data_IF_461948278405
#
_entry.id   IF_461948278405
#
_cell.length_a   1.000
_cell.length_b   1.000
_cell.length_c   1.000
_cell.angle_alpha   90.00
_cell.angle_beta   90.00
_cell.angle_gamma   90.00
#
_symmetry.space_group_name_H-M   'P 1'
#
loop_
_entity.id
_entity.type
_entity.pdbx_description
1 polymer ?
#
# COMPACT_ATOMS: atom_id res chain seq x y z
N UNK A 1 -4.51 20.55 21.35
CA UNK A 1 -5.05 19.48 20.57
C UNK A 1 -5.11 18.46 21.31
N UNK A 2 -6.57 17.59 21.99
CA UNK A 2 -6.27 16.47 22.72
C UNK A 2 -5.94 15.07 22.23
N UNK A 3 -4.38 14.84 22.50
CA UNK A 3 -4.04 13.51 22.26
C UNK A 3 -4.98 12.27 21.90
N UNK A 4 -5.21 11.81 20.87
CA UNK A 4 -6.08 10.83 20.16
C UNK A 4 -5.25 9.92 20.86
N UNK A 5 -6.28 9.11 21.48
CA UNK A 5 -5.91 8.01 22.13
C UNK A 5 -5.01 7.16 21.21
N UNK A 6 -4.16 6.08 21.57
CA UNK A 6 -3.14 5.48 20.87
C UNK A 6 -4.05 4.62 20.22
N UNK A 7 -3.85 3.66 18.84
CA UNK A 7 -4.52 2.78 18.26
C UNK A 7 -3.39 1.31 18.21
N UNK A 8 -4.35 0.20 17.93
CA UNK A 8 -3.63 -0.99 18.18
C UNK A 8 -3.40 -1.04 16.38
N UNK A 9 -2.29 -2.03 16.41
CA UNK A 9 -1.56 -2.28 14.97
C UNK A 9 -1.24 -3.15 14.96
N UNK A 10 -1.74 -3.68 13.48
CA UNK A 10 -2.01 -5.00 12.81
C UNK A 10 -1.25 -5.37 12.08
N UNK A 11 -0.46 -6.24 11.92
CA UNK A 11 0.59 -6.56 10.65
C UNK A 11 -0.70 -7.64 9.90
N UNK A 12 -0.75 -7.22 8.60
CA UNK A 12 -1.31 -7.87 7.27
C UNK A 12 -0.26 -8.18 5.81
N UNK A 13 -0.17 -9.94 6.05
CA UNK A 13 0.83 -10.63 5.41
C UNK A 13 -0.18 -11.49 4.77
N UNK A 14 -0.90 -10.63 3.29
CA UNK A 14 -1.95 -11.06 2.75
C UNK A 14 -1.94 -10.43 1.33
N UNK A 15 -2.90 -11.09 0.16
CA UNK A 15 -2.74 -10.43 -1.03
C UNK A 15 -3.26 -8.71 -0.65
N UNK A 16 -3.22 -8.46 -1.74
CA UNK A 16 -3.08 -6.92 -2.17
C UNK A 16 -4.66 -6.48 -1.70
N UNK A 17 -5.50 -7.16 -2.02
CA UNK A 17 -6.65 -7.08 -1.63
C UNK A 17 -7.65 -6.83 -0.16
N UNK A 18 -6.53 -7.69 0.23
CA UNK A 18 -7.25 -7.47 1.63
C UNK A 18 -6.44 -6.75 2.56
N UNK A 19 -4.94 -6.44 2.17
CA UNK A 19 -4.35 -4.65 2.30
C UNK A 19 -5.21 -3.65 2.01
N UNK A 20 -5.82 -3.63 0.61
CA UNK A 20 -6.68 -2.86 0.56
C UNK A 20 -8.31 -2.41 1.55
N UNK A 21 -8.62 -3.33 1.92
CA UNK A 21 -9.82 -3.83 2.80
C UNK A 21 -9.94 -2.58 4.30
N UNK A 22 -8.43 -3.40 4.83
CA UNK A 22 -7.80 -2.99 6.02
C UNK A 22 -7.28 -1.42 5.99
N UNK A 23 -6.55 -1.46 4.78
CA UNK A 23 -6.45 0.26 4.53
C UNK A 23 -7.37 1.59 4.65
N UNK A 24 -8.44 0.69 4.03
CA UNK A 24 -9.75 1.52 3.93
C UNK A 24 -10.19 1.78 5.67
N UNK A 25 -10.42 0.75 6.29
CA UNK A 25 -10.74 0.53 7.56
C UNK A 25 -9.56 2.04 8.23
N UNK A 26 -8.31 1.29 8.12
CA UNK A 26 -7.52 2.31 9.20
C UNK A 26 -7.43 4.13 8.67
N UNK A 27 -8.23 3.85 7.44
CA UNK A 27 -7.99 5.55 7.27
C UNK A 27 -9.66 6.11 7.52
N UNK A 28 -10.70 5.30 7.93
CA UNK A 28 -11.81 5.34 8.28
C UNK A 28 -11.65 5.44 10.15
N UNK A 29 -10.91 5.56 10.58
CA UNK A 29 -10.25 4.83 12.12
C UNK A 29 -10.83 4.01 12.78
N UNK A 30 -10.31 2.49 12.39
CA UNK A 30 -10.42 1.60 12.95
C UNK A 30 -8.69 1.09 12.58
N UNK A 31 -7.73 -0.51 13.20
CA UNK A 31 -6.80 -0.41 13.51
C UNK A 31 -5.88 -0.15 12.14
N UNK A 32 -4.26 0.34 12.67
CA UNK A 32 -3.30 0.63 12.03
C UNK A 32 -2.74 -0.83 11.31
N UNK A 33 -2.35 -0.35 10.52
CA UNK A 33 -2.19 -1.63 9.91
C UNK A 33 -0.30 -1.63 9.08
N UNK A 34 0.45 -2.23 9.55
CA UNK A 34 1.54 -2.47 8.89
C UNK A 34 1.37 -4.17 7.87
N UNK A 35 1.63 -3.43 6.84
CA UNK A 35 1.83 -4.65 5.44
C UNK A 35 2.94 -5.03 5.38
N UNK A 36 3.06 -6.38 4.92
CA UNK A 36 4.13 -7.37 4.60
C UNK A 36 3.85 -7.87 3.71
N UNK A 37 5.06 -7.87 2.79
CA UNK A 37 5.27 -9.03 1.51
C UNK A 37 4.26 -9.92 1.76
N UNK A 38 4.02 -10.98 0.65
CA UNK A 38 2.82 -11.57 1.10
C UNK A 38 3.88 -12.99 0.88
N UNK A 39 5.22 -12.96 -0.13
CA UNK A 39 5.88 -13.83 0.42
C UNK A 39 7.46 -13.50 1.51
N UNK A 40 6.88 -13.05 2.02
CA UNK A 40 8.22 -12.41 2.98
C UNK A 40 8.72 -14.13 4.26
N UNK A 41 9.73 -14.11 3.88
CA UNK A 41 9.87 -15.45 4.29
C UNK A 41 9.84 -15.25 5.90
N UNK A 42 9.27 -16.86 6.72
CA UNK A 42 9.18 -16.62 8.05
C UNK A 42 10.24 -15.79 9.22
N UNK A 43 11.54 -16.16 9.19
CA UNK A 43 12.22 -16.12 10.30
C UNK A 43 12.19 -13.73 10.13
N UNK A 44 12.01 -13.43 8.21
CA UNK A 44 12.44 -12.28 7.99
C UNK A 44 10.80 -11.36 9.19
N UNK A 45 10.10 -11.88 8.79
CA UNK A 45 8.73 -11.44 9.20
C UNK A 45 9.02 -11.63 10.53
N UNK A 46 9.28 -13.08 11.18
CA UNK A 46 9.35 -12.74 12.67
C UNK A 46 10.02 -11.32 13.36
N UNK A 47 11.08 -11.51 12.64
CA UNK A 47 12.15 -10.35 13.11
C UNK A 47 11.27 -9.12 13.09
N UNK A 48 10.41 -8.99 11.85
CA UNK A 48 9.50 -7.39 12.13
C UNK A 48 8.60 -7.75 13.19
N UNK A 49 7.75 -8.66 13.10
CA UNK A 49 6.64 -8.47 14.41
C UNK A 49 7.32 -8.77 15.77
N UNK A 50 8.45 -8.83 16.03
CA UNK A 50 9.40 -9.13 17.43
C UNK A 50 9.67 -6.98 17.11
N UNK A 51 9.89 -6.85 16.05
CA UNK A 51 10.61 -5.25 16.38
C UNK A 51 9.81 -4.60 16.62
N UNK A 52 8.49 -4.26 15.72
CA UNK A 52 7.56 -3.41 15.89
C UNK A 52 5.75 -3.83 16.61
N UNK A 53 6.40 -5.27 17.34
CA UNK A 53 5.14 -5.50 18.35
C UNK A 53 3.90 -5.33 17.99
N UNK A 54 3.32 -5.74 16.64
CA UNK A 54 1.94 -5.59 16.34
C UNK A 54 1.44 -6.28 17.75
N UNK A 55 -0.38 -6.01 17.63
CA UNK A 55 -1.00 -6.71 18.35
C UNK A 55 -1.81 -8.08 17.71
N UNK A 56 -1.45 -8.08 16.32
CA UNK A 56 -2.55 -9.41 15.58
C UNK A 56 -1.61 -9.61 13.80
N UNK A 57 -1.21 -10.52 13.56
CA UNK A 57 -0.92 -11.28 12.16
C UNK A 57 -2.12 -11.61 11.52
N UNK A 58 -2.44 -10.73 10.04
CA UNK A 58 -3.26 -11.38 9.49
C UNK A 58 -2.93 -12.29 8.66
N UNK A 59 -3.04 -13.31 8.01
CA UNK A 59 -2.90 -14.04 6.79
C UNK A 59 -3.79 -14.78 6.08
N UNK A 60 -4.29 -14.14 4.83
CA UNK A 60 -5.63 -14.86 4.26
C UNK A 60 -6.94 -14.53 4.91
N UNK A 61 -7.48 -15.29 5.12
CA UNK A 61 -8.45 -15.28 6.07
C UNK A 61 -8.38 -15.25 7.63
N UNK A 62 -7.44 -16.01 7.86
CA UNK A 62 -6.77 -16.16 9.51
C UNK A 62 -6.31 -15.08 9.80
N UNK A 63 -6.44 -14.98 11.91
CA UNK A 63 -6.20 -13.81 11.98
C UNK A 63 -5.56 -14.29 13.86
N UNK A 64 -4.44 -14.27 13.98
CA UNK A 64 -3.37 -14.63 15.15
C UNK A 64 -2.97 -13.36 16.14
N UNK A 65 -3.58 -13.52 17.18
CA UNK A 65 -3.38 -12.60 18.08
C UNK A 65 -1.63 -12.76 19.06
N UNK A 66 -0.93 -12.05 19.07
CA UNK A 66 0.23 -12.18 19.64
C UNK A 66 0.14 -11.63 20.62
N UNK A 67 1.59 -12.36 21.11
CA UNK A 67 1.51 -12.28 22.94
C UNK A 67 1.93 -10.63 23.25
N UNK A 68 3.07 -10.05 22.58
CA UNK A 68 3.18 -8.83 23.01
C UNK A 68 2.79 -7.75 21.99
N UNK A 69 2.07 -6.56 22.51
CA UNK A 69 1.37 -5.49 21.39
C UNK A 69 2.19 -4.23 21.99
N UNK A 70 2.08 -3.59 21.13
CA UNK A 70 2.60 -1.89 20.78
C UNK A 70 1.79 -1.56 20.21
N UNK A 71 0.86 -0.35 20.86
CA UNK A 71 0.24 0.52 20.23
C UNK A 71 0.99 1.35 19.73
N UNK A 72 0.54 2.19 18.52
CA UNK A 72 0.72 3.23 17.85
C UNK A 72 0.04 4.53 18.31
N UNK A 73 0.62 5.78 17.68
CA UNK A 73 -0.13 7.02 18.14
C UNK A 73 -1.35 6.99 17.21
N UNK A 74 -2.29 7.64 18.16
CA UNK A 74 -3.63 7.67 17.82
C UNK A 74 -4.59 7.76 16.05
N UNK A 75 -3.04 8.77 15.32
CA UNK A 75 -3.64 9.85 14.05
C UNK A 75 -2.55 8.45 13.36
N UNK A 76 -1.80 7.55 13.54
CA UNK A 76 -1.22 6.80 12.67
C UNK A 76 -2.27 5.70 11.89
N UNK A 77 -2.08 5.89 10.69
CA UNK A 77 -2.98 4.69 9.61
C UNK A 77 -1.96 3.77 9.19
N UNK A 78 -1.08 4.03 8.68
CA UNK A 78 -0.04 2.78 8.50
C UNK A 78 1.25 2.45 9.02
N UNK A 79 1.69 1.89 9.31
CA UNK A 79 3.75 1.64 9.61
C UNK A 79 4.06 0.88 8.19
N UNK A 80 5.18 1.43 8.03
CA UNK A 80 6.11 0.92 6.83
C UNK A 80 7.49 0.25 7.42
N UNK A 81 7.53 -0.93 7.52
CA UNK A 81 8.55 -1.66 7.53
C UNK A 81 9.85 -1.09 6.62
N UNK A 82 10.81 -0.89 7.28
CA UNK A 82 12.00 -0.87 6.66
C UNK A 82 13.10 -1.64 7.17
N UNK A 83 14.58 -1.96 6.04
CA UNK A 83 15.39 -3.01 6.56
C UNK A 83 16.14 -2.42 7.88
N UNK A 84 16.62 -0.88 7.93
CA UNK A 84 16.94 0.01 8.93
C UNK A 84 18.45 -0.83 8.60
N UNK A 85 19.29 -0.03 9.08
CA UNK A 85 21.57 0.19 8.93
C UNK A 85 21.89 -0.75 9.60
N UNK A 86 21.05 -0.77 11.12
CA UNK A 86 21.66 -1.78 12.05
C UNK A 86 21.37 -3.35 11.78
N UNK A 87 20.66 -3.94 10.71
CA UNK A 87 19.53 -4.87 10.62
C UNK A 87 18.65 -5.35 11.20
N UNK A 88 18.18 -4.26 12.29
CA UNK A 88 17.08 -4.47 13.06
C UNK A 88 15.75 -3.76 12.16
N UNK A 89 14.95 -4.24 11.88
CA UNK A 89 13.42 -3.36 11.06
C UNK A 89 12.89 -2.36 12.23
N UNK A 90 12.93 -1.47 11.67
CA UNK A 90 12.53 0.22 12.00
C UNK A 90 10.79 0.35 11.18
N UNK A 91 9.70 0.79 11.50
CA UNK A 91 9.00 1.48 11.59
C UNK A 91 8.34 3.08 11.32
N UNK A 92 7.86 2.99 9.78
CA UNK A 92 8.28 4.71 9.34
C UNK A 92 6.11 4.33 9.80
N UNK A 93 6.28 5.35 11.11
CA UNK A 93 4.73 5.69 11.27
C UNK A 93 4.04 6.96 10.05
N UNK A 94 3.06 6.37 9.31
CA UNK A 94 2.26 7.66 8.48
C UNK A 94 1.24 7.56 8.90
N UNK A 95 0.61 9.09 9.54
CA UNK A 95 -0.63 9.30 9.56
C UNK A 95 -1.55 9.57 8.32
N UNK A 96 -2.86 9.25 8.65
CA UNK A 96 -4.16 9.28 7.79
C UNK A 96 -4.35 10.58 7.13
N UNK A 97 -3.95 11.25 7.88
CA UNK A 97 -3.81 13.09 6.79
C UNK A 97 -2.69 12.75 6.26
N UNK A 98 -1.24 12.62 6.08
CA UNK A 98 0.00 12.53 5.75
C UNK A 98 -0.53 11.93 4.54
N UNK A 99 -0.81 10.37 4.57
CA UNK A 99 -1.04 9.32 3.62
C UNK A 99 -1.88 10.42 2.59
N UNK A 100 -3.25 11.02 3.42
CA UNK A 100 -4.37 11.34 2.04
C UNK A 100 -3.97 12.63 1.76
N UNK A 101 -2.93 13.78 1.79
CA UNK A 101 -2.59 14.86 1.71
C UNK A 101 -1.37 14.75 0.40
N UNK A 102 -0.88 13.57 0.79
CA UNK A 102 0.62 12.26 -0.72
C UNK A 102 -0.59 12.33 -1.34
N UNK A 103 -1.42 11.58 -1.30
CA UNK A 103 -2.25 10.96 -2.31
C UNK A 103 -2.56 12.21 -3.01
N UNK A 104 -3.38 13.35 -2.49
CA UNK A 104 -4.46 14.24 -2.83
C UNK A 104 -3.67 14.85 -3.92
N UNK A 105 -2.53 15.26 -2.97
CA UNK A 105 -1.18 16.32 -4.10
C UNK A 105 -1.06 15.61 -5.69
N UNK A 106 -1.00 14.36 -5.59
CA UNK A 106 -0.53 13.89 -6.49
C UNK A 106 -1.40 13.09 -7.32
N UNK A 107 -2.98 13.36 -6.67
CA UNK A 107 -4.33 13.07 -7.54
C UNK A 107 -4.61 14.90 -8.47
N UNK A 108 -4.22 15.43 -7.62
CA UNK A 108 -4.26 17.10 -8.64
C UNK A 108 -3.36 17.13 -9.77
N UNK A 109 -2.10 16.95 -9.23
CA UNK A 109 -0.91 17.17 -9.80
C UNK A 109 -1.33 16.15 -11.59
N UNK A 110 -2.11 14.85 -11.51
CA UNK A 110 -2.30 14.19 -12.59
C UNK A 110 -3.51 14.25 -13.50
N UNK A 111 -4.37 15.39 -12.78
CA UNK A 111 -5.70 15.21 -13.13
C UNK A 111 -6.78 14.19 -13.36
N UNK A 112 -6.21 13.03 -12.03
CA UNK A 112 -7.17 12.17 -11.66
C UNK A 112 -8.65 12.99 -10.57
N UNK A 113 -9.21 12.23 -11.49
CA UNK A 113 -10.81 12.77 -10.84
C UNK A 113 -12.20 11.62 -10.55
N UNK A 114 -12.86 11.80 -9.24
CA UNK A 114 -14.02 11.09 -9.39
C UNK A 114 -14.14 9.82 -10.13
N UNK A 115 -14.01 8.27 -9.80
CA UNK A 115 -14.44 7.78 -10.71
C UNK A 115 -13.23 6.91 -11.52
N UNK A 116 -11.92 7.48 -11.49
CA UNK A 116 -11.09 7.31 -12.14
C UNK A 116 -10.30 5.79 -11.60
N UNK A 117 -9.88 5.24 -12.36
CA UNK A 117 -9.66 3.64 -11.51
C UNK A 117 -8.17 3.65 -11.87
N UNK A 118 -7.60 2.70 -11.07
CA UNK A 118 -5.74 2.81 -10.52
C UNK A 118 -5.67 1.23 -10.82
N UNK A 119 -4.37 1.12 -11.47
CA UNK A 119 -4.23 -0.18 -11.18
C UNK A 119 -2.91 -0.28 -10.45
N UNK A 120 -2.27 -0.93 -9.75
CA UNK A 120 -1.41 -1.40 -8.61
C UNK A 120 -0.81 -2.54 -9.01
N UNK A 121 0.34 -2.68 -9.73
CA UNK A 121 1.17 -3.68 -10.01
C UNK A 121 2.79 -3.84 -9.02
N UNK A 122 2.50 -2.50 -7.82
CA UNK A 122 3.87 -2.72 -7.06
C UNK A 122 3.64 -2.91 -5.81
N UNK A 123 4.73 -3.80 -5.00
CA UNK A 123 4.39 -4.35 -3.76
C UNK A 123 3.60 -3.10 -2.67
N UNK A 124 2.15 -3.67 -1.61
CA UNK A 124 2.03 -2.74 -1.24
C UNK A 124 2.44 -3.21 0.19
N UNK A 125 3.08 -3.51 0.35
CA UNK A 125 4.24 -3.29 1.95
C UNK A 125 5.58 -1.99 1.33
N UNK A 126 5.21 -1.18 0.33
CA UNK A 126 5.97 -0.26 0.36
C UNK A 126 4.98 0.93 0.05
N UNK A 127 5.35 2.38 0.22
CA UNK A 127 4.76 3.41 0.00
C UNK A 127 4.25 3.61 -1.50
N UNK A 128 5.28 3.26 -2.32
CA UNK A 128 4.68 3.75 -3.74
C UNK A 128 3.40 2.70 -4.00
N UNK A 129 3.15 1.42 -3.40
CA UNK A 129 2.02 0.47 -4.22
C UNK A 129 1.25 1.16 -2.58
N UNK A 130 1.31 1.11 -1.99
CA UNK A 130 0.38 1.44 -0.60
C UNK A 130 -0.50 2.83 -0.97
N UNK A 131 0.28 3.87 -1.86
CA UNK A 131 -0.02 5.06 -2.20
C UNK A 131 -1.13 4.92 -3.56
N UNK A 132 -0.60 4.41 -4.31
CA UNK A 132 -2.39 3.39 -5.11
C UNK A 132 -2.93 3.39 -4.43
N UNK A 133 -2.98 2.84 -3.52
CA UNK A 133 -4.06 1.88 -2.85
C UNK A 133 -4.93 3.47 -1.94
N UNK A 134 -4.36 4.07 -1.53
CA UNK A 134 -5.02 5.62 -0.73
C UNK A 134 -5.74 6.27 -1.76
N UNK A 135 -5.16 6.56 -3.23
CA UNK A 135 -5.20 7.17 -4.25
C UNK A 135 -6.76 6.50 -4.68
N UNK A 136 -7.04 5.24 -4.57
CA UNK A 136 -8.17 4.46 -5.08
C UNK A 136 -9.27 4.46 -3.45
N UNK A 137 -9.08 5.11 -2.51
CA UNK A 137 -9.36 5.35 -1.50
C UNK A 137 -10.38 6.24 -1.45
N UNK A 138 -9.07 7.45 -1.84
CA UNK A 138 -9.81 8.91 -1.96
C UNK A 138 -10.71 9.15 -2.71
N UNK A 139 -10.62 8.29 -4.05
CA UNK A 139 -11.53 8.46 -5.28
C UNK A 139 -12.83 7.71 -5.67
N UNK A 140 -12.86 6.74 -4.08
CA UNK A 140 -14.39 6.06 -4.09
C UNK A 140 -13.63 4.77 -4.76
N UNK A 141 -12.84 4.51 -5.67
CA UNK A 141 -12.96 3.17 -6.59
C UNK A 141 -12.02 2.44 -5.95
N UNK A 142 -12.27 0.86 -6.16
CA UNK A 142 -11.59 0.21 -6.06
C UNK A 142 -10.20 -0.17 -7.66
N UNK A 143 -9.03 -0.29 -7.31
CA UNK A 143 -8.10 -0.79 -7.63
C UNK A 143 -8.03 -1.87 -8.34
N UNK A 144 -7.72 -1.98 -9.41
CA UNK A 144 -6.98 -3.20 -10.52
C UNK A 144 -5.63 -3.75 -9.41
N UNK A 145 -5.76 -4.81 -9.34
CA UNK A 145 -4.57 -5.53 -8.03
C UNK A 145 -3.57 -6.58 -9.43
N UNK A 146 -2.82 -6.53 -9.95
CA UNK A 146 -1.50 -7.04 -9.82
C UNK A 146 -0.43 -7.88 -8.59
N UNK A 147 -0.25 -8.86 -8.35
CA UNK A 147 0.48 -9.69 -7.69
C UNK A 147 1.89 -9.05 -7.58
N UNK A 148 2.69 -8.53 -8.52
CA UNK A 148 3.42 -8.22 -9.41
C UNK A 148 3.17 -7.75 -10.78
N UNK A 149 4.19 -6.97 -11.37
CA UNK A 149 4.63 -6.53 -12.30
C UNK A 149 4.38 -7.68 -13.26
N UNK A 150 3.66 -7.37 -14.67
CA UNK A 150 3.99 -8.24 -15.88
C UNK A 150 3.75 -7.35 -16.97
N UNK A 151 4.38 -6.89 -17.86
CA UNK A 151 4.30 -6.21 -19.29
C UNK A 151 3.15 -5.98 -19.86
N UNK A 152 2.54 -6.91 -20.32
CA UNK A 152 1.39 -7.53 -21.02
C UNK A 152 -0.13 -6.70 -20.10
N UNK A 153 -0.29 -7.74 -18.99
CA UNK A 153 -0.85 -6.87 -17.89
C UNK A 153 -1.02 -5.57 -17.66
N UNK A 154 0.31 -5.13 -17.50
CA UNK A 154 -0.40 -3.52 -17.29
C UNK A 154 -0.45 -2.58 -18.90
N UNK A 155 -0.04 -3.20 -20.15
CA UNK A 155 -0.22 -2.37 -21.41
C UNK A 155 -1.58 -2.74 -21.90
N UNK A 156 -2.46 -4.05 -21.36
CA UNK A 156 -4.00 -4.35 -21.53
C UNK A 156 -4.84 -3.42 -20.20
N UNK A 157 -4.36 -3.18 -18.97
CA UNK A 157 -5.50 -2.72 -18.50
C UNK A 157 -6.30 -1.64 -18.42
N UNK A 158 -6.01 -0.55 -19.56
CA UNK A 158 -6.95 0.46 -20.09
C UNK A 158 -8.06 -0.43 -20.60
N UNK A 159 -7.96 -1.37 -21.46
CA UNK A 159 -8.89 -2.06 -22.03
C UNK A 159 -9.96 -2.98 -20.80
N UNK A 160 -9.55 -2.74 -19.30
CA UNK A 160 -10.71 -2.64 -18.25
C UNK A 160 -10.80 -1.92 -17.46
N UNK A 161 -11.05 -0.53 -18.10
CA UNK A 161 -11.34 0.66 -17.23
C UNK A 161 -10.59 1.23 -16.54
N UNK A 162 -9.10 0.93 -17.02
CA UNK A 162 -7.87 1.38 -15.87
C UNK A 162 -7.19 2.46 -16.44
N UNK A 163 -7.79 3.73 -15.86
CA UNK A 163 -6.96 5.23 -15.93
C UNK A 163 -5.71 5.76 -16.09
N UNK A 164 -4.91 5.24 -14.62
CA UNK A 164 -3.93 5.43 -14.12
C UNK A 164 -3.26 4.35 -13.56
N UNK A 165 -1.77 4.74 -13.72
CA UNK A 165 -1.38 3.49 -13.01
C UNK A 165 0.22 4.44 -12.13
N UNK A 166 0.58 3.64 -11.48
CA UNK A 166 2.02 4.15 -10.79
C UNK A 166 3.94 3.17 -11.32
N UNK A 167 4.48 3.18 -11.57
CA UNK A 167 5.61 2.35 -12.09
C UNK A 167 6.79 3.15 -11.63
N UNK A 168 7.73 1.99 -11.39
CA UNK A 168 9.32 2.75 -11.26
C UNK A 168 10.06 2.85 -12.51
N UNK A 169 11.03 3.62 -12.77
CA UNK A 169 11.70 3.97 -13.85
C UNK A 169 11.86 2.23 -14.96
N UNK A 170 12.64 1.54 -14.05
CA UNK A 170 13.09 0.51 -14.66
C UNK A 170 11.41 -0.50 -15.19
N UNK A 171 10.90 -0.32 -14.90
CA UNK A 171 9.25 -1.11 -15.09
C UNK A 171 8.84 -0.21 -16.34
N UNK A 172 8.62 0.81 -16.60
CA UNK A 172 8.66 1.54 -17.67
C UNK A 172 9.40 1.60 -18.81
N UNK A 173 10.88 1.76 -18.63
CA UNK A 173 11.57 0.68 -19.50
C UNK A 173 11.29 -0.23 -19.98
N UNK A 174 11.11 -1.73 -19.42
CA UNK A 174 10.51 -2.66 -19.97
C UNK A 174 9.28 -2.53 -20.54
N UNK A 175 8.48 -1.81 -20.61
CA UNK A 175 7.44 -1.90 -20.91
C UNK A 175 7.51 -1.35 -22.60
N UNK A 176 8.48 0.09 -22.43
CA UNK A 176 8.41 0.71 -24.00
C UNK A 176 9.65 -0.80 -24.69
N UNK A 177 10.57 -0.79 -24.20
CA UNK A 177 11.46 -2.31 -25.16
C UNK A 177 10.18 -3.31 -25.81
N UNK A 178 9.28 -3.60 -25.22
CA UNK A 178 8.28 -4.67 -25.58
C UNK A 178 7.29 -3.85 -26.14
N UNK A 179 7.55 -2.60 -26.74
CA UNK A 179 6.19 -2.32 -27.52
C UNK A 179 5.30 -1.98 -26.92
N UNK A 180 5.09 -1.91 -25.43
CA UNK A 180 3.38 -1.65 -25.21
C UNK A 180 2.86 -0.41 -25.05
N UNK A 181 1.96 0.18 -25.74
CA UNK A 181 1.01 1.02 -25.99
C UNK A 181 0.29 1.31 -24.58
N UNK A 182 0.69 2.22 -24.39
CA UNK A 182 0.35 3.30 -22.96
C UNK A 182 -0.19 3.92 -23.32
N UNK A 183 -0.56 4.79 -24.16
CA UNK A 183 -2.09 6.16 -24.64
C UNK A 183 -3.05 5.43 -24.26
N UNK A 184 -3.95 3.99 -23.92
CA UNK A 184 -4.90 4.13 -23.24
C UNK A 184 -4.56 5.07 -21.79
N UNK A 185 -4.00 5.14 -21.50
CA UNK A 185 -4.20 5.59 -19.54
C UNK A 185 -3.58 7.23 -20.14
N UNK A 186 -4.73 7.56 -19.04
CA UNK A 186 -4.61 9.60 -18.60
C UNK A 186 -3.29 10.13 -18.17
N UNK A 187 -2.99 8.76 -17.35
CA UNK A 187 -2.17 9.28 -16.03
C UNK A 187 -1.37 8.31 -15.52
N UNK A 188 0.64 8.03 -16.01
CA UNK A 188 1.52 6.83 -15.49
C UNK A 188 2.40 8.29 -14.42
N UNK A 189 2.13 7.72 -13.36
CA UNK A 189 3.19 8.23 -12.09
C UNK A 189 4.36 7.59 -11.92
N UNK A 190 5.48 7.81 -12.01
CA UNK A 190 6.88 7.45 -11.84
C UNK A 190 7.37 7.67 -10.57
N UNK A 191 7.80 7.02 -9.98
CA UNK A 191 8.91 7.37 -8.74
C UNK A 191 9.77 6.08 -8.23
#
# INVERSE_FOLDING_TARGET
>A
MAGTADRQLVAVQAPAAVVFTRLRAALAGGPAILPLAPRLPGPERDRVLAALRPQALVTGSATALLASAEPVAGDVAVVVATSGSTGIPKGVELTGAALEASAGAGLTRIGATEGDRWLCCLPVSHVAGLQVLVRSVLLGTTPLLHDRFDAAAVAGAPARGVTHTALVPTMLRRLLDAGADLRGYRGILLG
#
